data_IF_555541374245
#
_entry.id   IF_555541374245
#
_cell.length_a   1.000
_cell.length_b   1.000
_cell.length_c   1.000
_cell.angle_alpha   90.00
_cell.angle_beta   90.00
_cell.angle_gamma   90.00
#
_symmetry.space_group_name_H-M   'P 1'
#
loop_
_entity.id
_entity.type
_entity.pdbx_description
1 polymer ?
#
# COMPACT_ATOMS: atom_id res chain seq x y z
N UNK A 1 2.83 -8.97 24.77
CA UNK A 1 4.55 -8.14 24.81
C UNK A 1 5.04 -9.05 23.60
N UNK A 2 5.15 -7.91 22.21
CA UNK A 2 5.72 -9.06 21.27
C UNK A 2 6.84 -7.92 21.22
N UNK A 3 7.76 -9.03 21.94
CA UNK A 3 9.37 -8.61 21.59
C UNK A 3 9.84 -8.42 20.30
N UNK A 4 10.64 -7.31 19.17
CA UNK A 4 10.76 -7.38 18.40
C UNK A 4 12.12 -7.74 18.18
N UNK A 5 12.78 -8.87 17.97
CA UNK A 5 13.70 -9.95 18.13
C UNK A 5 14.74 -9.53 16.85
N UNK A 6 15.88 -8.81 16.95
CA UNK A 6 17.44 -8.49 15.86
C UNK A 6 16.50 -9.69 14.65
N UNK A 7 16.93 -10.39 14.97
CA UNK A 7 16.40 -11.93 13.77
C UNK A 7 15.16 -11.41 12.67
N UNK A 8 13.99 -11.40 13.01
CA UNK A 8 13.21 -10.72 12.64
C UNK A 8 13.58 -8.92 11.97
N UNK A 9 14.20 -8.47 12.13
CA UNK A 9 14.41 -6.94 11.46
C UNK A 9 15.58 -7.52 10.80
N UNK A 10 16.49 -8.12 10.62
CA UNK A 10 17.03 -8.86 9.91
C UNK A 10 16.72 -9.51 8.40
N UNK A 11 14.84 -10.27 8.34
CA UNK A 11 14.37 -10.41 7.42
C UNK A 11 13.80 -9.61 6.69
N UNK A 12 12.36 -8.73 7.95
CA UNK A 12 11.35 -7.69 7.59
C UNK A 12 12.18 -6.42 7.96
N UNK A 13 12.25 -5.93 7.22
CA UNK A 13 12.36 -4.60 7.99
C UNK A 13 11.02 -3.88 8.24
N UNK A 14 9.34 -3.93 8.16
CA UNK A 14 8.55 -3.24 8.75
C UNK A 14 8.36 -4.67 9.89
N UNK A 15 9.27 -5.75 10.76
CA UNK A 15 8.54 -6.17 11.70
C UNK A 15 8.56 -5.01 13.23
N UNK A 16 8.60 -4.09 12.80
CA UNK A 16 8.11 -3.42 14.06
C UNK A 16 6.86 -2.93 13.93
N UNK A 17 6.19 -3.03 13.21
CA UNK A 17 5.22 -2.22 12.74
C UNK A 17 4.01 -3.77 12.00
N UNK A 18 4.81 -4.63 11.66
CA UNK A 18 3.74 -5.07 10.62
C UNK A 18 2.86 -5.90 11.45
N UNK A 19 2.52 -6.40 12.88
CA UNK A 19 1.44 -6.95 12.94
C UNK A 19 0.06 -5.78 13.39
N UNK A 20 0.31 -4.74 13.77
CA UNK A 20 -0.32 -3.72 14.27
C UNK A 20 -0.88 -2.91 12.66
N UNK A 21 -0.14 -2.86 11.59
CA UNK A 21 -0.70 -2.63 10.31
C UNK A 21 -1.16 -3.25 9.36
N UNK A 22 -0.97 -4.84 8.91
CA UNK A 22 -1.65 -5.78 8.81
C UNK A 22 -3.33 -5.53 9.41
N UNK A 23 -3.03 -5.47 10.27
CA UNK A 23 -4.68 -5.79 11.55
C UNK A 23 -5.37 -4.62 10.60
N UNK A 24 -5.07 -3.61 10.68
CA UNK A 24 -5.47 -2.15 10.42
C UNK A 24 -5.91 -1.99 9.19
N UNK A 25 -5.08 -2.97 8.21
CA UNK A 25 -5.52 -3.51 6.47
C UNK A 25 -6.13 -3.77 6.48
N UNK A 26 -6.58 -5.02 7.10
CA UNK A 26 -7.78 -6.23 7.01
C UNK A 26 -8.69 -5.41 7.60
N UNK A 27 -8.57 -4.41 8.40
CA UNK A 27 -9.92 -4.17 9.05
C UNK A 27 -10.41 -2.67 7.70
N UNK A 28 -9.95 -2.42 7.23
CA UNK A 28 -10.01 -1.24 6.50
C UNK A 28 -10.56 -1.99 5.29
N UNK A 29 -10.19 -3.36 4.62
CA UNK A 29 -10.54 -3.74 3.31
C UNK A 29 -11.82 -4.43 3.33
N UNK A 30 -12.30 -4.85 4.83
CA UNK A 30 -13.13 -5.64 5.06
C UNK A 30 -14.37 -4.28 5.03
N UNK A 31 -14.49 -3.14 5.49
CA UNK A 31 -15.25 -2.18 5.46
C UNK A 31 -15.51 -1.47 4.51
N UNK A 32 -14.61 -1.68 3.44
CA UNK A 32 -14.80 -0.50 1.91
C UNK A 32 -16.09 -1.34 1.06
N UNK A 33 -16.99 0.12 1.48
CA UNK A 33 -18.36 -0.79 0.78
C UNK A 33 -18.27 -0.09 -1.00
N UNK A 34 -17.06 1.21 -1.08
CA UNK A 34 -17.23 2.18 -2.08
C UNK A 34 -17.09 1.74 -3.27
N UNK A 35 -17.72 1.70 -4.60
CA UNK A 35 -17.60 1.46 -6.01
C UNK A 35 -16.64 1.86 -6.66
N UNK A 36 -16.26 3.50 -6.33
CA UNK A 36 -15.07 4.15 -7.34
C UNK A 36 -14.08 4.13 -6.32
N UNK A 37 -12.99 3.29 -6.62
CA UNK A 37 -11.72 3.18 -5.97
C UNK A 37 -10.40 4.01 -6.98
N UNK A 38 -9.61 4.49 -6.75
CA UNK A 38 -8.38 4.96 -6.48
C UNK A 38 -6.92 4.36 -6.43
N UNK A 39 -5.90 4.13 -7.26
CA UNK A 39 -4.80 3.86 -6.66
C UNK A 39 -3.84 4.93 -6.66
N UNK A 40 -3.34 5.03 -5.54
CA UNK A 40 -2.52 6.30 -5.03
C UNK A 40 -1.18 6.20 -4.97
N UNK A 41 -0.28 6.99 -5.34
CA UNK A 41 1.54 7.18 -5.31
C UNK A 41 2.02 8.20 -5.37
N UNK A 42 2.20 8.88 -4.43
CA UNK A 42 2.43 8.76 -3.18
C UNK A 42 1.02 8.36 -2.00
N UNK A 43 0.43 8.54 -0.89
CA UNK A 43 -0.97 7.99 -0.29
C UNK A 43 -1.23 9.74 -0.20
N UNK A 44 -2.33 9.64 -0.83
CA UNK A 44 -3.59 10.99 -0.87
C UNK A 44 -3.72 11.50 0.63
N UNK A 45 -4.36 10.23 1.01
CA UNK A 45 -5.10 10.14 2.60
C UNK A 45 -4.12 10.58 3.58
N UNK A 46 -2.66 10.47 3.54
CA UNK A 46 -1.59 10.99 4.34
C UNK A 46 -1.08 12.17 4.13
N UNK A 47 -1.37 12.36 2.90
CA UNK A 47 -0.99 13.71 2.68
C UNK A 47 -2.07 14.76 2.92
N UNK A 48 -3.59 14.49 2.71
CA UNK A 48 -4.72 15.17 3.52
C UNK A 48 -4.88 15.37 5.07
N UNK A 49 -4.50 14.34 5.61
CA UNK A 49 -3.81 14.16 7.00
C UNK A 49 -3.14 14.58 7.90
N UNK A 50 -1.69 14.66 7.37
CA UNK A 50 -0.22 14.97 8.10
C UNK A 50 -0.17 16.37 7.55
N UNK A 51 -0.29 17.50 8.44
CA UNK A 51 0.48 18.66 8.46
C UNK A 51 1.52 19.14 8.50
N UNK A 52 2.43 17.84 9.36
CA UNK A 52 3.71 17.74 9.83
C UNK A 52 4.69 17.42 8.56
N UNK A 53 5.29 18.24 7.79
CA UNK A 53 6.63 18.08 6.83
C UNK A 53 7.31 17.26 7.44
N UNK A 54 7.88 16.65 8.54
CA UNK A 54 8.44 15.40 9.15
C UNK A 54 7.77 14.61 8.72
N UNK A 55 6.80 14.66 9.11
CA UNK A 55 5.96 13.04 8.68
C UNK A 55 5.66 13.22 7.31
N UNK A 56 5.40 13.94 6.16
CA UNK A 56 4.94 14.25 5.33
C UNK A 56 6.16 13.31 4.13
N UNK A 57 7.31 13.03 4.54
CA UNK A 57 7.96 12.20 4.05
C UNK A 57 7.67 10.48 4.07
N UNK A 58 6.66 10.39 5.33
CA UNK A 58 6.01 8.93 5.66
C UNK A 58 4.86 8.69 4.27
N UNK A 59 4.50 9.53 4.23
CA UNK A 59 3.24 9.74 3.50
C UNK A 59 3.82 9.04 1.62
N UNK A 60 5.33 9.40 1.38
CA UNK A 60 5.93 9.04 0.29
C UNK A 60 6.37 7.57 0.30
N UNK A 61 6.00 6.87 1.06
CA UNK A 61 6.32 5.78 1.18
C UNK A 61 5.20 4.81 1.19
N UNK A 62 3.88 5.72 0.88
CA UNK A 62 2.97 4.47 1.20
C UNK A 62 2.00 4.07 -0.12
N UNK A 63 1.86 2.99 -0.46
CA UNK A 63 0.72 2.99 -1.96
C UNK A 63 -0.41 2.69 -1.56
N UNK A 64 -1.38 3.17 -1.92
CA UNK A 64 -2.86 3.31 -1.46
C UNK A 64 -3.67 2.50 -2.12
N UNK A 65 -5.19 2.01 -1.83
CA UNK A 65 -5.80 1.79 -2.59
C UNK A 65 -7.20 2.46 -1.45
N UNK A 66 -7.75 3.76 -2.42
CA UNK A 66 -8.81 4.66 -1.41
C UNK A 66 -10.46 5.03 -2.36
N UNK A 67 -10.90 5.06 -2.13
CA UNK A 67 -12.28 5.25 -2.21
C UNK A 67 -11.74 7.07 -3.24
N UNK A 68 -12.19 7.36 -4.37
CA UNK A 68 -12.24 8.48 -5.02
C UNK A 68 -12.59 9.54 -4.65
N UNK A 69 -13.80 9.45 -3.73
CA UNK A 69 -14.38 11.05 -3.09
C UNK A 69 -14.08 11.32 -1.62
N UNK A 70 -14.30 10.35 -1.25
CA UNK A 70 -13.95 10.44 0.59
C UNK A 70 -12.52 9.95 0.94
N UNK A 71 -11.79 9.40 0.24
CA UNK A 71 -10.36 9.40 0.42
C UNK A 71 -10.30 8.16 1.33
N UNK A 72 -11.46 7.46 1.73
CA UNK A 72 -11.21 5.93 2.27
C UNK A 72 -10.38 4.93 1.69
N UNK A 73 -9.52 4.97 2.92
CA UNK A 73 -8.24 3.82 2.59
C UNK A 73 -8.73 1.84 2.75
N UNK A 74 -8.84 2.03 1.59
CA UNK A 74 -9.61 0.42 1.66
C UNK A 74 -8.38 -0.70 1.50
N UNK A 75 -7.25 -0.21 1.31
CA UNK A 75 -5.90 -1.02 1.30
C UNK A 75 -4.60 -0.36 1.41
N UNK A 76 -3.93 -0.41 2.02
CA UNK A 76 -2.59 -0.20 1.80
C UNK A 76 -1.32 -0.53 2.02
N UNK A 77 0.24 -0.35 1.17
CA UNK A 77 1.29 -1.13 1.44
C UNK A 77 2.38 -0.66 1.44
N UNK A 78 2.68 -0.02 2.67
CA UNK A 78 4.35 0.67 2.81
C UNK A 78 5.19 0.03 1.99
N UNK A 79 6.08 0.75 1.99
CA UNK A 79 7.36 0.86 0.84
C UNK A 79 8.76 1.02 1.78
N UNK A 80 9.54 0.18 1.91
CA UNK A 80 10.64 0.33 2.65
C UNK A 80 12.21 0.40 1.80
N UNK A 81 11.86 0.51 0.71
CA UNK A 81 13.39 -0.08 -0.40
C UNK A 81 13.68 -1.48 -0.14
N UNK A 82 14.89 -1.66 -0.61
CA UNK A 82 14.64 -3.07 -1.00
C UNK A 82 14.92 -3.90 0.32
N UNK A 83 14.07 -5.42 0.70
CA UNK A 83 13.19 -6.17 1.50
C UNK A 83 15.05 -6.98 1.46
N UNK A 84 15.60 -7.04 2.45
CA UNK A 84 16.31 -8.16 2.45
C UNK A 84 16.24 -9.90 2.03
N UNK A 85 16.68 -10.20 1.78
CA UNK A 85 16.32 -11.88 0.91
C UNK A 85 15.63 -13.22 2.06
N UNK A 86 14.76 -13.37 1.64
CA UNK A 86 14.47 -14.14 2.18
C UNK A 86 12.17 -13.90 1.90
N UNK A 87 11.41 -14.12 3.08
CA UNK A 87 9.69 -14.37 2.48
C UNK A 87 9.04 -13.11 2.13
N UNK A 88 9.71 -11.88 2.73
CA UNK A 88 9.30 -10.34 2.73
C UNK A 88 9.98 -9.75 1.55
N UNK A 89 10.58 -10.32 1.30
CA UNK A 89 11.24 -9.80 -0.34
C UNK A 89 10.51 -9.91 -1.57
N UNK A 90 9.08 -8.94 -1.43
CA UNK A 90 7.92 -8.75 -2.24
C UNK A 90 8.77 -8.16 -3.85
N UNK A 91 7.88 -8.32 -4.78
CA UNK A 91 8.31 -7.22 -6.11
C UNK A 91 7.28 -5.69 -5.61
N UNK A 92 8.32 -4.85 -6.27
CA UNK A 92 7.61 -3.17 -6.05
C UNK A 92 7.50 -2.70 -7.43
N UNK A 93 7.44 -3.78 -8.01
CA UNK A 93 7.20 -3.46 -10.15
C UNK A 93 5.91 -2.74 -9.50
N UNK A 94 5.03 -1.86 -10.31
CA UNK A 94 3.86 -1.54 -10.29
C UNK A 94 2.86 -2.43 -10.39
N UNK A 95 2.59 -3.16 -11.45
CA UNK A 95 1.72 -4.29 -11.48
C UNK A 95 1.70 -4.99 -10.37
N UNK A 96 2.81 -5.55 -9.93
CA UNK A 96 2.93 -6.17 -8.97
C UNK A 96 1.96 -5.30 -7.47
N UNK A 97 2.32 -4.10 -7.06
CA UNK A 97 1.85 -3.99 -6.00
C UNK A 97 -0.01 -3.17 -6.70
N UNK A 98 -0.09 -2.88 -7.93
CA UNK A 98 -1.54 -2.67 -7.98
C UNK A 98 -2.42 -4.22 -7.65
N UNK A 99 -1.76 -5.16 -8.34
CA UNK A 99 -2.04 -7.01 -8.31
C UNK A 99 -2.74 -7.06 -6.80
N UNK A 100 -2.06 -6.70 -5.77
CA UNK A 100 -1.78 -6.46 -4.54
C UNK A 100 -2.98 -5.57 -3.69
N UNK A 101 -2.46 -4.87 -4.06
CA UNK A 101 -3.45 -3.51 -3.58
C UNK A 101 -5.45 -4.19 -3.97
N UNK A 102 -5.40 -4.40 -5.32
CA UNK A 102 -6.73 -4.85 -5.76
C UNK A 102 -7.32 -5.75 -5.42
N UNK A 103 -6.20 -6.97 -4.41
CA UNK A 103 -6.70 -8.27 -4.59
C UNK A 103 -7.96 -8.67 -3.92
N UNK A 104 -7.77 -7.53 -2.78
CA UNK A 104 -9.14 -7.72 -2.02
C UNK A 104 -10.40 -7.12 -2.45
N UNK A 105 -10.40 -6.66 -4.02
CA UNK A 105 -11.56 -5.79 -4.55
C UNK A 105 -11.56 -7.12 -5.49
N UNK A 106 -11.00 -7.81 -6.09
CA UNK A 106 -11.14 -8.52 -7.04
C UNK A 106 -12.31 -9.39 -7.44
N UNK A 107 -13.27 -9.35 -8.41
CA UNK A 107 -14.17 -10.04 -8.60
C UNK A 107 -15.37 -9.07 -8.12
N UNK A 108 -15.43 -7.66 -7.55
CA UNK A 108 -16.29 -6.62 -6.97
C UNK A 108 -17.11 -5.98 -7.87
N UNK A 109 -17.00 -6.02 -9.13
CA UNK A 109 -17.12 -5.04 -10.40
C UNK A 109 -17.02 -3.78 -9.98
N UNK A 110 -16.23 -3.61 -9.35
CA UNK A 110 -15.29 -1.83 -9.08
C UNK A 110 -14.57 -1.42 -10.11
N UNK A 111 -14.74 -0.40 -10.63
CA UNK A 111 -13.96 0.68 -11.13
C UNK A 111 -12.71 1.44 -10.26
N UNK A 112 -11.74 1.05 -11.03
CA UNK A 112 -10.12 1.34 -10.30
C UNK A 112 -9.78 2.39 -11.52
N UNK A 113 -9.43 3.84 -10.88
CA UNK A 113 -8.53 4.49 -11.93
C UNK A 113 -7.11 4.87 -10.81
N UNK A 114 -6.08 5.21 -11.42
CA UNK A 114 -4.60 4.51 -11.25
C UNK A 114 -3.84 6.11 -11.33
N UNK A 115 -2.99 6.76 -10.38
CA UNK A 115 -2.13 7.67 -11.02
C UNK A 115 -1.36 7.23 -12.11
N UNK A 116 -0.26 8.32 -12.29
CA UNK A 116 0.62 8.13 -13.80
C UNK A 116 1.61 7.22 -13.01
N UNK A 117 2.12 6.66 -12.17
CA UNK A 117 3.31 6.29 -11.37
C UNK A 117 3.00 4.84 -11.56
N UNK A 118 2.04 4.22 -12.10
CA UNK A 118 1.05 3.33 -11.95
C UNK A 118 1.45 2.66 -13.56
N UNK A 119 0.78 3.63 -14.12
CA UNK A 119 0.26 3.33 -15.75
C UNK A 119 1.53 3.52 -16.58
N UNK A 120 3.04 4.06 -16.44
CA UNK A 120 4.12 4.28 -17.04
C UNK A 120 5.17 2.69 -17.14
N UNK A 121 4.63 2.18 -15.99
CA UNK A 121 5.43 0.73 -16.15
C UNK A 121 4.40 -0.60 -16.76
N UNK A 122 3.07 -0.23 -16.99
CA UNK A 122 2.29 -0.91 -17.70
C UNK A 122 2.45 -1.14 -19.48
N UNK A 123 2.34 0.26 -19.29
CA UNK A 123 2.87 0.46 -21.31
C UNK A 123 4.23 0.14 -21.58
N UNK A 124 5.31 -0.35 -20.84
CA UNK A 124 6.19 -1.00 -21.46
C UNK A 124 6.47 -2.61 -21.16
N UNK A 125 5.52 -2.45 -20.94
CA UNK A 125 5.61 -4.67 -20.64
C UNK A 125 4.80 -5.34 -22.09
N UNK A 126 4.36 -4.40 -23.21
CA UNK A 126 3.73 -4.65 -23.70
C UNK A 126 4.32 -4.30 -25.19
N UNK A 127 5.73 -4.64 -25.29
CA UNK A 127 6.59 -4.15 -26.43
C UNK A 127 7.51 -5.43 -26.14
#
# INVERSE_FOLDING_TARGET
MYYDTDERKLQDKRSPIRMVFDSSARNCTENCTSRLMKCCFPSNALFACISSARLLNMASNFFELSDSETYYVSTMEMHVGKQNEGPHQISTSPAAVVKRLCCAIAGSKRDITMDNWFMSNFLKSGQ
#
